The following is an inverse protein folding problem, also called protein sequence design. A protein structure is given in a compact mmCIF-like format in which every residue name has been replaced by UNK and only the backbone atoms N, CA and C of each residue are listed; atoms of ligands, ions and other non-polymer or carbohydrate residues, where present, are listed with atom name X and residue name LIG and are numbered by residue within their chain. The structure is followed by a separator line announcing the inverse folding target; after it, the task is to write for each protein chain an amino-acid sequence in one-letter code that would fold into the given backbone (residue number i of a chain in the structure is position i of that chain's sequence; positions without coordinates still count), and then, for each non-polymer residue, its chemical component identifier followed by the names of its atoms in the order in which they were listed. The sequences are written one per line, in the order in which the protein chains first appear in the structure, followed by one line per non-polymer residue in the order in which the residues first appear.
data_IF_132758923279
#
_entry.id   IF_132758923279
#
_cell.length_a   1.000
_cell.length_b   1.000
_cell.length_c   1.000
_cell.angle_alpha   90.00
_cell.angle_beta   90.00
_cell.angle_gamma   90.00
#
_symmetry.space_group_name_H-M   'P 1'
#
loop_
_entity.id
_entity.type
_entity.pdbx_description
1 polymer ?
#
# COMPACT_ATOMS: atom_id res chain seq x y z
N UNK A 1 5.96 -11.04 -41.22
CA UNK A 1 4.43 -10.33 -41.40
C UNK A 1 4.46 -10.15 -39.68
N UNK A 2 4.07 -9.43 -38.60
CA UNK A 2 3.49 -9.98 -37.21
C UNK A 2 2.26 -9.20 -37.36
N UNK A 3 1.04 -10.27 -37.25
CA UNK A 3 -0.46 -9.60 -37.10
C UNK A 3 -0.61 -9.44 -35.62
N UNK A 4 -0.62 -7.94 -35.56
CA UNK A 4 -1.06 -7.13 -34.09
C UNK A 4 -2.59 -7.93 -33.86
N UNK A 5 -2.50 -9.10 -32.80
CA UNK A 5 -4.19 -10.08 -32.28
C UNK A 5 -4.42 -8.55 -31.51
N UNK A 6 -5.40 -7.86 -31.79
CA UNK A 6 -6.38 -6.90 -30.59
C UNK A 6 -6.71 -7.59 -29.60
N UNK A 7 -6.90 -6.83 -28.27
CA UNK A 7 -7.76 -7.62 -27.14
C UNK A 7 -8.71 -8.50 -27.59
N UNK A 8 -9.38 -7.68 -28.33
CA UNK A 8 -11.05 -8.42 -28.27
C UNK A 8 -11.01 -9.75 -28.95
N UNK A 9 -10.51 -9.98 -30.08
CA UNK A 9 -9.76 -11.35 -30.77
C UNK A 9 -9.03 -12.32 -30.17
N UNK A 10 -8.23 -12.14 -29.15
CA UNK A 10 -7.37 -12.80 -27.95
C UNK A 10 -8.81 -13.22 -27.16
N UNK A 11 -9.69 -13.07 -26.74
CA UNK A 11 -10.74 -13.42 -26.01
C UNK A 11 -11.71 -13.67 -26.70
N UNK A 12 -12.19 -13.78 -28.17
CA UNK A 12 -13.05 -14.55 -28.85
C UNK A 12 -12.23 -15.89 -28.88
N UNK A 13 -10.78 -16.02 -29.40
CA UNK A 13 -10.22 -17.29 -29.70
C UNK A 13 -10.19 -18.17 -28.36
N UNK A 14 -9.70 -17.57 -27.03
CA UNK A 14 -9.71 -18.54 -25.82
C UNK A 14 -11.08 -18.73 -25.53
N UNK A 15 -11.99 -17.90 -25.87
CA UNK A 15 -13.73 -18.38 -25.13
C UNK A 15 -14.07 -19.27 -26.21
N UNK A 16 -13.62 -19.77 -27.48
CA UNK A 16 -14.67 -20.71 -28.30
C UNK A 16 -13.46 -22.00 -28.44
N UNK A 17 -12.10 -21.36 -27.60
CA UNK A 17 -11.41 -23.19 -27.63
C UNK A 17 -12.50 -23.70 -26.09
N UNK A 18 -12.49 -23.49 -25.22
CA UNK A 18 -13.27 -23.96 -23.78
C UNK A 18 -14.34 -25.11 -24.16
N UNK A 19 -15.13 -25.04 -25.42
CA UNK A 19 -16.78 -25.80 -25.49
C UNK A 19 -15.81 -27.20 -26.09
N UNK A 20 -14.25 -27.78 -26.47
CA UNK A 20 -14.56 -28.85 -27.17
C UNK A 20 -13.78 -29.89 -26.30
N UNK A 21 -13.87 -29.94 -25.00
CA UNK A 21 -13.08 -30.94 -24.15
C UNK A 21 -14.05 -31.11 -22.89
N UNK A 22 -14.79 -32.59 -23.35
CA UNK A 22 -15.94 -33.54 -22.78
C UNK A 22 -15.47 -33.37 -21.06
N UNK A 23 -16.61 -33.89 -20.51
CA UNK A 23 -16.70 -34.50 -18.93
C UNK A 23 -15.96 -34.98 -18.77
N UNK A 24 -14.81 -34.93 -18.55
CA UNK A 24 -13.78 -35.62 -17.28
C UNK A 24 -13.74 -34.86 -16.37
N UNK A 25 -14.22 -35.10 -14.54
CA UNK A 25 -14.38 -34.87 -13.58
C UNK A 25 -13.41 -33.77 -13.22
N UNK A 26 -13.79 -32.13 -12.49
CA UNK A 26 -13.43 -31.77 -11.69
C UNK A 26 -13.73 -31.91 -10.63
N UNK A 27 -13.17 -32.89 -10.04
CA UNK A 27 -12.91 -33.29 -8.77
C UNK A 27 -11.49 -33.11 -8.12
N UNK A 28 -11.08 -31.97 -8.56
CA UNK A 28 -10.08 -31.26 -8.16
C UNK A 28 -10.08 -29.80 -7.27
N UNK A 29 -11.33 -29.18 -7.09
CA UNK A 29 -11.22 -28.02 -5.93
C UNK A 29 -10.90 -28.94 -4.35
N UNK A 30 -10.31 -28.81 -4.04
CA UNK A 30 -9.95 -28.98 -2.62
C UNK A 30 -10.96 -27.82 -2.35
N UNK A 31 -11.58 -28.24 -1.16
CA UNK A 31 -12.58 -27.71 -0.56
C UNK A 31 -11.87 -27.05 0.11
N UNK A 32 -11.25 -25.78 0.53
CA UNK A 32 -10.77 -24.90 1.52
C UNK A 32 -11.95 -25.06 3.34
N UNK A 33 -10.98 -25.52 3.74
CA UNK A 33 -12.71 -26.02 4.88
C UNK A 33 -13.04 -24.48 5.02
N UNK A 34 -14.44 -24.31 4.81
CA UNK A 34 -15.10 -23.48 5.66
C UNK A 34 -15.17 -23.38 6.86
N UNK A 35 -14.10 -23.38 7.60
CA UNK A 35 -13.67 -22.60 9.06
C UNK A 35 -14.39 -21.46 9.03
N UNK A 36 -15.49 -21.33 9.93
CA UNK A 36 -15.67 -19.84 10.43
C UNK A 36 -14.29 -19.79 11.63
N UNK A 37 -13.65 -18.81 11.03
CA UNK A 37 -12.48 -17.89 11.55
C UNK A 37 -13.47 -16.86 11.84
N UNK A 38 -13.99 -16.86 12.99
CA UNK A 38 -13.99 -15.27 13.82
C UNK A 38 -12.52 -15.31 14.68
N UNK A 39 -11.72 -15.04 13.75
CA UNK A 39 -10.54 -14.62 13.91
C UNK A 39 -10.02 -13.47 13.24
N UNK A 40 -10.22 -12.21 13.97
CA UNK A 40 -9.34 -11.19 13.09
C UNK A 40 -7.83 -12.00 12.13
N UNK A 41 -8.65 -11.98 10.87
CA UNK A 41 -7.56 -12.20 9.77
C UNK A 41 -6.32 -11.21 9.76
N UNK A 42 -5.42 -11.83 11.06
CA UNK A 42 -4.13 -10.80 10.84
C UNK A 42 -3.25 -10.42 9.92
N UNK A 43 -2.81 -9.32 9.49
CA UNK A 43 -2.14 -8.81 8.38
C UNK A 43 -1.45 -9.62 8.03
N UNK A 44 -1.41 -10.37 6.87
CA UNK A 44 -0.21 -11.03 5.80
C UNK A 44 0.61 -10.29 5.94
N UNK A 45 2.11 -10.85 6.06
CA UNK A 45 3.50 -10.15 6.11
C UNK A 45 4.71 -11.25 5.03
N UNK A 46 5.75 -10.29 4.67
CA UNK A 46 6.97 -10.92 4.45
C UNK A 46 8.20 -10.55 4.93
N UNK A 47 8.64 -11.42 4.92
CA UNK A 47 10.29 -11.25 5.19
C UNK A 47 10.83 -10.42 4.09
N UNK A 48 11.65 -8.97 5.14
CA UNK A 48 12.45 -8.16 4.14
C UNK A 48 13.88 -8.42 3.75
N UNK A 49 14.06 -8.73 2.66
CA UNK A 49 14.89 -9.60 1.65
C UNK A 49 16.43 -9.27 3.05
N UNK A 50 16.45 -8.16 3.22
CA UNK A 50 17.96 -7.63 4.01
C UNK A 50 17.94 -7.16 5.42
N UNK A 51 16.92 -7.01 5.93
CA UNK A 51 16.73 -6.80 7.67
C UNK A 51 15.97 -8.19 8.23
N UNK A 52 15.82 -8.91 8.15
CA UNK A 52 15.18 -9.98 8.38
C UNK A 52 13.58 -9.76 9.45
N UNK A 53 13.44 -8.66 9.23
CA UNK A 53 12.04 -8.16 10.24
C UNK A 53 11.14 -8.54 8.74
N UNK A 54 9.45 -8.21 9.08
CA UNK A 54 8.49 -8.45 8.79
C UNK A 54 7.87 -7.55 8.60
N UNK A 55 7.30 -7.12 6.92
CA UNK A 55 6.78 -6.10 6.33
C UNK A 55 4.81 -6.80 5.81
N UNK A 56 4.06 -5.94 6.40
CA UNK A 56 2.90 -5.82 6.08
C UNK A 56 2.44 -5.84 4.40
N UNK A 57 1.96 -6.86 3.82
CA UNK A 57 1.52 -7.07 2.49
C UNK A 57 0.92 -5.69 2.03
N UNK A 58 0.46 -5.16 2.82
CA UNK A 58 -0.22 -4.16 2.44
C UNK A 58 0.56 -3.21 3.47
N UNK A 59 0.80 -1.63 2.44
CA UNK A 59 1.66 -0.50 2.60
C UNK A 59 0.29 1.14 2.89
N UNK A 60 0.70 1.59 3.86
CA UNK A 60 -0.15 2.70 4.12
C UNK A 60 0.41 4.08 3.30
N UNK A 61 0.06 4.35 2.34
CA UNK A 61 -0.02 5.92 1.62
C UNK A 61 -0.19 7.20 2.14
N UNK A 62 1.07 7.73 2.32
CA UNK A 62 0.58 9.03 3.26
C UNK A 62 0.42 10.17 2.01
N UNK A 63 0.41 10.09 0.86
CA UNK A 63 -0.19 11.19 0.08
C UNK A 63 -1.39 11.47 0.62
N UNK A 64 -2.51 11.55 0.92
CA UNK A 64 -3.77 11.96 1.22
C UNK A 64 -4.07 12.38 2.14
N UNK A 65 -3.46 12.59 2.90
CA UNK A 65 -4.70 12.63 4.59
C UNK A 65 -5.46 14.45 4.52
N UNK A 66 -6.23 13.79 5.13
CA UNK A 66 -7.33 14.94 5.28
C UNK A 66 -6.79 16.00 5.67
N UNK A 67 -7.69 17.19 4.80
CA UNK A 67 -7.36 18.62 5.32
C UNK A 67 -8.30 19.14 5.96
N UNK A 68 -8.00 20.48 6.57
CA UNK A 68 -8.55 21.16 7.12
C UNK A 68 -7.99 22.56 7.07
N UNK A 69 -9.27 23.65 7.07
CA UNK A 69 -8.69 24.96 6.31
C UNK A 69 -8.43 25.22 8.35
N UNK A 70 -7.31 26.36 8.17
CA UNK A 70 -6.46 26.96 9.21
C UNK A 70 -7.43 28.80 9.38
N UNK A 71 -7.28 28.99 10.53
CA UNK A 71 -7.71 30.63 10.48
C UNK A 71 -7.39 31.34 9.67
N UNK A 72 -6.24 30.96 8.85
CA UNK A 72 -5.29 32.22 7.88
C UNK A 72 -6.13 31.49 6.58
N UNK A 73 -7.06 31.23 6.59
CA UNK A 73 -7.70 29.98 5.26
C UNK A 73 -7.01 29.35 4.49
N UNK A 74 -5.72 28.89 4.94
CA UNK A 74 -4.77 27.73 4.27
C UNK A 74 -4.99 26.58 4.55
N UNK A 75 -4.85 25.61 3.85
CA UNK A 75 -5.12 24.00 3.73
C UNK A 75 -3.91 23.22 4.54
N UNK A 76 -4.09 22.74 6.01
CA UNK A 76 -3.62 21.89 6.91
C UNK A 76 -3.65 21.07 7.05
N UNK A 77 -2.76 19.90 6.87
CA UNK A 77 -3.27 18.53 7.93
C UNK A 77 -3.66 18.32 8.88
N UNK A 78 -5.04 17.87 8.84
CA UNK A 78 -6.25 17.23 10.37
C UNK A 78 -4.90 16.56 10.72
N UNK A 79 -4.45 16.49 11.74
CA UNK A 79 -3.27 15.84 12.49
C UNK A 79 -4.28 15.13 13.32
N UNK A 80 -5.22 15.47 13.82
CA UNK A 80 -6.07 14.45 15.03
C UNK A 80 -6.97 13.29 13.70
N UNK A 81 -7.35 13.86 12.29
CA UNK A 81 -7.44 12.65 11.66
C UNK A 81 -6.74 11.58 11.12
N UNK A 82 -5.14 12.18 11.03
CA UNK A 82 -4.19 11.41 10.85
C UNK A 82 -4.06 11.06 11.76
N UNK A 83 -3.72 10.91 13.28
CA UNK A 83 -3.94 10.51 13.87
C UNK A 83 -5.10 9.25 14.37
N UNK A 84 -5.91 9.17 14.16
CA UNK A 84 -6.97 8.15 13.99
C UNK A 84 -6.79 6.84 12.88
N UNK A 85 -6.47 7.44 11.74
CA UNK A 85 -6.22 6.59 10.57
C UNK A 85 -5.02 5.57 10.76
N UNK A 86 -3.65 6.43 11.33
CA UNK A 86 -2.65 5.68 11.73
C UNK A 86 -3.06 4.40 12.66
N UNK A 87 -3.58 5.02 14.02
CA UNK A 87 -4.24 4.07 15.15
C UNK A 87 -4.73 2.87 14.28
N UNK A 88 -5.90 3.20 13.32
CA UNK A 88 -6.27 1.99 12.66
C UNK A 88 -5.58 0.93 11.56
N UNK A 89 -4.82 1.97 11.15
CA UNK A 89 -3.70 1.13 10.36
C UNK A 89 -2.81 -0.02 11.45
N UNK A 90 -2.37 0.64 12.44
CA UNK A 90 -1.59 -0.11 12.91
C UNK A 90 -2.22 -1.19 13.76
N UNK A 91 -3.12 -1.41 14.61
CA UNK A 91 -4.16 -1.77 15.37
C UNK A 91 -3.94 -2.84 13.85
N UNK A 92 -4.63 -2.85 12.39
CA UNK A 92 -5.05 -4.06 11.70
C UNK A 92 -3.98 -4.22 11.40
N UNK A 93 -2.45 -4.10 11.84
CA UNK A 93 -1.06 -4.69 11.29
C UNK A 93 -0.02 -4.48 10.19
N UNK A 94 -1.08 -3.10 9.44
CA UNK A 94 -0.16 -2.42 8.74
C UNK A 94 1.29 -2.11 9.97
N UNK A 95 2.57 -2.06 8.89
CA UNK A 95 3.34 -1.70 9.77
C UNK A 95 4.59 -1.00 8.68
N UNK A 96 4.11 -0.56 7.45
CA UNK A 96 4.61 0.10 6.28
C UNK A 96 4.06 1.09 5.87
N UNK A 97 4.88 2.53 6.11
CA UNK A 97 4.47 3.72 5.57
C UNK A 97 4.81 4.61 4.49
N UNK A 98 4.64 4.79 3.34
CA UNK A 98 5.09 5.64 2.67
C UNK A 98 4.82 6.82 2.46
N UNK A 99 5.61 7.77 2.61
CA UNK A 99 5.50 9.48 2.84
C UNK A 99 6.60 9.77 1.28
N UNK A 100 6.22 11.31 1.27
CA UNK A 100 7.61 11.83 0.42
C UNK A 100 7.62 13.48 0.70
N UNK A 101 9.01 14.01 0.39
CA UNK A 101 8.77 15.59 1.14
C UNK A 101 8.04 16.15 -0.22
N UNK A 102 7.29 15.90 -1.18
CA UNK A 102 6.53 16.78 -1.62
C UNK A 102 5.20 16.28 -1.65
N UNK A 103 4.63 15.86 -0.62
CA UNK A 103 3.17 15.33 -0.56
C UNK A 103 2.79 16.55 0.32
N UNK A 104 1.71 17.10 0.24
CA UNK A 104 0.92 17.88 0.93
C UNK A 104 1.68 18.91 1.21
N UNK A 105 2.23 20.06 0.11
CA UNK A 105 3.61 21.23 -0.34
C UNK A 105 4.28 20.64 1.36
N UNK A 106 4.73 19.69 1.75
CA UNK A 106 5.94 19.38 2.34
C UNK A 106 5.43 19.00 3.84
N UNK A 107 3.96 18.46 4.14
CA UNK A 107 3.30 18.61 5.29
C UNK A 107 3.63 16.94 5.65
N UNK A 108 3.27 16.32 4.91
CA UNK A 108 2.99 14.97 4.89
C UNK A 108 3.88 14.08 6.02
N UNK A 109 5.53 14.62 5.74
CA UNK A 109 6.26 13.48 6.43
C UNK A 109 6.00 14.17 8.34
N UNK A 110 5.86 15.71 8.10
CA UNK A 110 5.53 16.03 9.64
C UNK A 110 4.51 15.18 10.31
N UNK A 111 3.68 14.96 9.43
CA UNK A 111 2.40 14.58 10.03
C UNK A 111 2.55 13.06 10.17
N UNK A 112 2.97 12.32 9.36
CA UNK A 112 3.19 10.68 9.02
C UNK A 112 4.11 10.63 10.45
N UNK A 113 4.76 11.44 10.88
CA UNK A 113 5.85 11.19 11.78
C UNK A 113 5.92 11.11 12.79
N UNK A 114 4.14 12.45 13.53
CA UNK A 114 4.01 12.92 15.21
C UNK A 114 3.23 11.84 14.64
N UNK A 115 2.32 10.93 14.02
CA UNK A 115 1.37 10.12 14.35
C UNK A 115 2.35 8.89 14.81
N UNK A 116 3.06 8.49 13.64
CA UNK A 116 3.75 7.18 14.11
C UNK A 116 4.82 7.17 15.26
N UNK A 117 5.15 8.86 15.77
CA UNK A 117 5.61 8.93 17.04
C UNK A 117 5.17 8.35 18.66
N UNK A 118 4.09 7.78 18.24
CA UNK A 118 3.27 7.08 19.71
C UNK A 118 3.32 6.16 19.42
N UNK A 119 4.32 4.92 18.51
CA UNK A 119 4.65 3.67 18.74
C UNK A 119 5.89 3.70 18.76
N UNK A 120 6.28 2.58 19.26
CA UNK A 120 7.41 2.30 19.45
C UNK A 120 8.63 1.75 17.81
N UNK A 121 9.55 2.78 17.79
CA UNK A 121 9.93 2.66 16.24
C UNK A 121 10.55 1.55 15.67
N UNK A 122 10.79 0.42 16.43
CA UNK A 122 11.12 -0.60 15.85
C UNK A 122 9.93 -2.09 15.29
N UNK A 123 8.59 -1.31 15.57
CA UNK A 123 7.39 -2.00 15.29
C UNK A 123 6.91 -1.49 14.00
N UNK A 124 7.10 -0.67 13.10
CA UNK A 124 7.00 -0.34 11.58
C UNK A 124 8.35 0.56 11.23
N UNK A 125 8.23 0.63 9.28
CA UNK A 125 9.20 1.07 8.76
C UNK A 125 8.22 2.05 7.92
N UNK A 126 9.16 3.36 7.47
CA UNK A 126 8.89 4.05 7.17
C UNK A 126 9.51 4.69 5.52
N UNK A 127 9.02 4.52 4.56
CA UNK A 127 9.96 4.79 3.30
C UNK A 127 8.77 6.65 3.13
N UNK A 128 10.72 6.79 2.80
CA UNK A 128 10.24 8.48 1.66
C UNK A 128 10.99 8.65 0.61
N UNK A 129 10.96 9.55 0.11
CA UNK A 129 11.48 9.51 -1.46
C UNK A 129 12.37 11.00 -1.57
N UNK A 130 13.85 10.73 -2.59
CA UNK A 130 14.74 11.77 -2.35
C UNK A 130 13.95 12.66 -3.89
N UNK A 131 13.53 14.15 -3.01
CA UNK A 131 12.77 14.78 -4.39
C UNK A 131 13.58 15.44 -4.76
N UNK A 132 14.12 15.16 -5.87
CA UNK A 132 14.60 16.11 -6.69
C UNK A 132 14.20 17.41 -7.64
N UNK A 133 13.04 18.02 -7.04
CA UNK A 133 12.65 18.97 -7.77
C UNK A 133 13.05 20.20 -8.39
N UNK A 134 14.20 20.46 -7.31
CA UNK A 134 14.49 21.97 -7.29
C UNK A 134 16.08 21.82 -6.58
N UNK A 135 17.20 20.40 -6.95
CA UNK A 135 18.31 20.50 -6.64
C UNK A 135 18.86 19.23 -7.59
N UNK A 136 19.92 20.50 -8.26
CA UNK A 136 20.52 18.96 -9.20
C UNK A 136 22.08 19.17 -8.62
N UNK A 137 22.20 19.35 -7.11
CA UNK A 137 23.53 19.72 -6.90
C UNK A 137 24.06 17.91 -5.89
N UNK A 138 25.08 17.72 -6.40
CA UNK A 138 25.82 16.59 -5.42
C UNK A 138 25.79 16.65 -3.64
N UNK A 139 25.86 18.32 -3.75
CA UNK A 139 26.37 18.75 -1.90
C UNK A 139 24.95 18.62 -1.22
N UNK A 140 23.93 18.65 -1.73
CA UNK A 140 22.96 18.36 -0.17
C UNK A 140 23.09 16.83 0.10
N UNK A 141 23.82 15.94 -0.27
CA UNK A 141 23.82 14.45 0.25
C UNK A 141 25.46 14.05 0.91
N UNK A 142 25.96 14.88 1.29
CA UNK A 142 27.05 15.04 2.56
C UNK A 142 26.60 15.32 3.42
#
# INVERSE_FOLDING_TARGET
MSENIDRRDFLKRVGAGALAIGTASLTGCSSRPSGSAEGSAGMETREAPKNGGKVSLLGYGCMRWPMKKGDDGKDYIDQEAVNEMVDYAYKNGINYYDTSPAYLQGQSEAAAGLALSRYPRDTYYVATKLSNFNNSSRELFR
#
